data_IF_507352941502
#
_entry.id   IF_507352941502
#
_cell.length_a   1.000
_cell.length_b   1.000
_cell.length_c   1.000
_cell.angle_alpha   90.00
_cell.angle_beta   90.00
_cell.angle_gamma   90.00
#
_symmetry.space_group_name_H-M   'P 1'
#
loop_
_entity.id
_entity.type
_entity.pdbx_description
1 polymer ?
#
# COMPACT_ATOMS: atom_id res chain seq x y z
N UNK A 1 3.66 24.45 -2.65
CA UNK A 1 5.10 24.35 -2.35
C UNK A 1 4.85 25.46 -1.11
N UNK A 2 5.36 25.41 0.16
CA UNK A 2 6.08 26.41 0.51
C UNK A 2 5.27 26.30 2.42
N UNK A 3 4.39 25.96 2.53
CA UNK A 3 3.72 26.16 3.94
C UNK A 3 3.86 25.32 5.10
N UNK A 4 4.57 24.25 4.67
CA UNK A 4 4.30 22.68 5.46
C UNK A 4 6.33 22.93 5.61
N UNK A 5 6.36 22.70 7.17
CA UNK A 5 7.70 22.85 7.41
C UNK A 5 8.47 22.11 7.50
N UNK A 6 9.88 22.49 7.03
CA UNK A 6 10.64 20.90 6.33
C UNK A 6 11.46 20.10 7.55
N UNK A 7 10.62 19.97 8.86
CA UNK A 7 10.77 19.28 10.16
C UNK A 7 9.51 18.71 9.94
N UNK A 8 8.51 18.46 8.88
CA UNK A 8 7.23 17.56 9.07
C UNK A 8 8.09 16.25 8.29
N UNK A 9 7.89 15.01 9.11
CA UNK A 9 7.97 13.68 8.53
C UNK A 9 6.60 12.66 8.35
N UNK A 10 5.70 13.07 8.77
CA UNK A 10 4.08 12.31 8.21
C UNK A 10 3.32 13.69 7.60
N UNK A 11 2.83 13.10 6.63
CA UNK A 11 1.42 13.64 5.95
C UNK A 11 0.49 12.66 6.00
N UNK A 12 -0.80 13.02 6.70
CA UNK A 12 -2.11 12.73 6.07
C UNK A 12 -3.25 13.17 5.95
N UNK A 13 -3.20 12.42 4.73
CA UNK A 13 -4.64 12.56 3.68
C UNK A 13 -5.88 12.36 4.37
N UNK A 14 -6.71 12.90 5.08
CA UNK A 14 -7.85 12.48 5.94
C UNK A 14 -9.16 13.03 4.62
N UNK A 15 -10.58 12.31 5.28
CA UNK A 15 -11.43 12.11 4.47
C UNK A 15 -12.17 13.90 3.88
N UNK A 16 -12.24 13.83 2.95
CA UNK A 16 -12.65 15.13 2.18
C UNK A 16 -11.98 16.25 1.90
N UNK A 17 -10.46 15.46 1.51
CA UNK A 17 -9.72 15.82 1.15
C UNK A 17 -9.72 15.66 -0.46
N UNK A 18 -9.75 16.94 -1.18
CA UNK A 18 -10.37 16.98 -2.67
C UNK A 18 -9.29 17.84 -3.85
N UNK A 19 -8.05 17.85 -3.43
CA UNK A 19 -6.86 18.67 -4.42
C UNK A 19 -6.14 17.42 -4.84
N UNK A 20 -5.76 17.56 -6.13
CA UNK A 20 -4.96 16.98 -7.04
C UNK A 20 -3.33 16.99 -6.64
N UNK A 21 -3.26 16.18 -5.67
CA UNK A 21 -1.81 15.63 -5.55
C UNK A 21 -0.70 15.90 -6.96
N UNK A 22 -0.35 16.91 -7.24
CA UNK A 22 1.17 16.89 -8.46
C UNK A 22 2.42 16.69 -7.84
N UNK A 23 3.06 16.51 -8.52
CA UNK A 23 4.58 16.56 -8.11
C UNK A 23 4.99 18.05 -7.67
N UNK A 24 5.60 17.58 -6.57
CA UNK A 24 6.29 18.97 -5.66
C UNK A 24 4.95 19.58 -4.61
N UNK A 25 4.47 18.45 -4.35
CA UNK A 25 3.16 18.93 -3.40
C UNK A 25 3.82 18.67 -1.89
N UNK A 26 3.54 17.43 -2.02
CA UNK A 26 4.55 16.79 -0.85
C UNK A 26 6.23 16.98 -0.77
N UNK A 27 6.49 18.24 0.36
CA UNK A 27 7.92 18.48 0.36
C UNK A 27 9.07 16.88 0.67
N UNK A 28 10.15 17.21 -0.28
CA UNK A 28 10.77 15.44 -0.06
C UNK A 28 11.65 15.44 1.28
N UNK A 29 11.00 15.79 2.33
CA UNK A 29 11.46 15.82 3.61
C UNK A 29 10.17 14.85 4.53
N UNK A 30 9.34 14.50 3.57
CA UNK A 30 8.41 13.88 4.33
C UNK A 30 8.47 12.39 4.21
N UNK A 31 8.66 11.43 4.94
CA UNK A 31 8.78 10.02 4.90
C UNK A 31 7.94 9.17 4.88
N UNK A 32 6.66 9.72 5.55
CA UNK A 32 5.38 8.52 5.64
C UNK A 32 4.29 9.44 4.96
N UNK A 33 3.66 8.95 4.40
CA UNK A 33 2.21 9.12 3.90
C UNK A 33 1.20 8.39 4.26
N UNK A 34 0.12 8.89 4.52
CA UNK A 34 -1.36 8.13 4.74
C UNK A 34 -2.70 8.45 3.90
N UNK A 35 -3.29 7.67 3.49
CA UNK A 35 -4.13 8.33 2.44
C UNK A 35 -5.53 7.43 2.79
N UNK A 36 -6.86 8.37 3.55
CA UNK A 36 -8.33 7.49 3.78
C UNK A 36 -8.60 7.85 2.47
N UNK A 37 -10.11 8.62 2.83
CA UNK A 37 -10.93 8.55 1.52
C UNK A 37 -10.57 9.67 0.97
N UNK A 38 -8.73 9.70 0.27
CA UNK A 38 -8.84 10.95 -1.14
C UNK A 38 -9.67 11.02 -2.23
N UNK A 39 -10.38 11.92 -2.66
CA UNK A 39 -11.43 12.32 -3.55
C UNK A 39 -10.49 12.14 -5.09
N UNK A 40 -9.62 13.16 -5.29
CA UNK A 40 -8.60 13.18 -6.18
C UNK A 40 -7.91 11.77 -7.09
N UNK A 41 -7.69 11.59 -8.31
CA UNK A 41 -6.91 10.73 -8.45
C UNK A 41 -5.30 10.78 -8.37
N UNK A 42 -4.51 9.69 -7.85
CA UNK A 42 -3.00 9.73 -7.49
C UNK A 42 -2.87 9.67 -8.71
N UNK A 43 -1.99 10.22 -9.18
CA UNK A 43 -0.75 10.40 -10.74
C UNK A 43 0.69 9.86 -10.52
N UNK A 44 1.58 9.43 -11.24
CA UNK A 44 2.61 9.35 -11.31
C UNK A 44 3.52 10.90 -11.43
N UNK A 45 4.03 10.41 -10.07
CA UNK A 45 5.02 11.54 -9.87
C UNK A 45 3.79 12.46 -8.79
N UNK A 46 2.95 12.32 -8.07
CA UNK A 46 2.17 12.75 -6.89
C UNK A 46 3.00 12.40 -5.91
N UNK A 47 3.42 10.97 -5.52
CA UNK A 47 4.53 10.50 -4.20
C UNK A 47 5.54 10.99 -4.75
N UNK A 48 6.33 11.95 -3.84
CA UNK A 48 7.96 11.82 -3.88
C UNK A 48 9.14 10.42 -3.59
N UNK A 49 9.70 10.75 -3.85
CA UNK A 49 10.97 9.30 -3.82
C UNK A 49 11.34 9.60 -2.81
N UNK A 50 11.30 10.48 -1.26
CA UNK A 50 11.89 10.62 -0.12
C UNK A 50 10.86 9.78 0.79
N UNK A 51 9.52 9.48 0.21
CA UNK A 51 8.34 8.12 0.61
C UNK A 51 9.37 6.86 0.95
N UNK A 52 9.35 6.44 2.15
CA UNK A 52 9.54 5.22 2.78
C UNK A 52 8.48 4.41 3.23
N UNK A 53 7.36 5.02 3.68
CA UNK A 53 6.19 4.27 4.69
C UNK A 53 5.06 5.07 3.68
N UNK A 54 4.34 3.60 3.34
CA UNK A 54 2.75 4.11 2.92
C UNK A 54 1.79 3.64 3.35
N UNK A 55 0.97 4.29 3.85
CA UNK A 55 -0.37 3.25 4.49
C UNK A 55 -1.88 3.67 3.38
N UNK A 56 -2.05 3.13 3.00
CA UNK A 56 -3.68 3.14 2.02
C UNK A 56 -5.01 2.88 3.66
N UNK A 57 -5.34 3.72 3.88
CA UNK A 57 -6.43 3.22 5.10
C UNK A 57 -7.64 3.01 4.47
N UNK A 58 -8.60 2.38 5.38
CA UNK A 58 -9.89 2.27 5.46
C UNK A 58 -10.70 2.95 4.30
N UNK A 59 -11.51 2.64 3.57
CA UNK A 59 -12.13 3.78 2.33
C UNK A 59 -10.91 4.10 1.14
N UNK A 60 -9.99 3.84 1.31
CA UNK A 60 -9.25 3.92 0.22
C UNK A 60 -9.65 3.83 -1.20
N UNK A 61 -9.94 4.30 -2.23
CA UNK A 61 -10.65 4.38 -3.57
C UNK A 61 -10.12 4.42 -4.67
N UNK A 62 -8.95 3.98 -4.89
CA UNK A 62 -8.22 4.56 -6.09
C UNK A 62 -7.35 3.45 -6.65
N UNK A 63 -7.66 3.22 -7.78
CA UNK A 63 -6.55 2.43 -8.63
C UNK A 63 -5.07 2.70 -8.50
N UNK A 64 -4.01 1.54 -8.14
CA UNK A 64 -3.02 2.24 -7.58
C UNK A 64 -2.23 1.48 -8.92
N UNK A 65 -2.25 2.16 -10.20
CA UNK A 65 -1.40 2.36 -11.69
C UNK A 65 -0.20 1.89 -11.37
N UNK A 66 0.47 0.77 -12.32
CA UNK A 66 2.17 1.03 -11.92
C UNK A 66 2.52 1.85 -12.70
N UNK A 67 3.80 2.58 -11.45
CA UNK A 67 4.28 3.61 -10.79
C UNK A 67 3.69 4.79 -10.32
N UNK A 68 2.79 4.48 -9.85
CA UNK A 68 2.05 5.40 -8.77
C UNK A 68 2.60 5.93 -7.73
N UNK A 69 3.18 4.43 -6.91
CA UNK A 69 4.36 4.39 -5.87
C UNK A 69 5.74 4.08 -6.46
N UNK A 70 5.99 5.06 -5.98
CA UNK A 70 7.93 5.29 -6.00
C UNK A 70 8.77 4.42 -5.42
N UNK A 71 9.84 4.54 -6.24
CA UNK A 71 10.69 3.24 -6.04
C UNK A 71 11.66 3.52 -4.99
N UNK A 72 11.12 4.73 -4.15
CA UNK A 72 11.59 4.59 -2.35
C UNK A 72 10.63 3.77 -1.61
N UNK A 73 9.32 3.61 -1.82
CA UNK A 73 9.25 3.05 -0.68
C UNK A 73 9.46 1.82 -0.39
N UNK A 74 9.57 1.49 1.27
CA UNK A 74 10.36 -0.11 1.16
C UNK A 74 8.85 -0.60 1.92
N UNK A 75 8.37 0.50 2.90
CA UNK A 75 6.86 -0.48 3.70
C UNK A 75 5.37 -0.15 3.45
N UNK A 76 4.87 -0.77 3.22
CA UNK A 76 3.18 -0.41 2.67
C UNK A 76 2.00 -1.38 3.67
N UNK A 77 1.14 -0.40 3.84
CA UNK A 77 -0.34 -0.79 4.81
C UNK A 77 -0.88 -0.56 4.28
N UNK A 78 -1.78 -1.76 3.69
CA UNK A 78 -2.95 -1.76 3.16
C UNK A 78 -4.13 -2.16 4.19
N UNK A 79 -5.63 -1.33 4.56
CA UNK A 79 -6.29 -1.26 4.54
C UNK A 79 -7.05 -1.77 4.10
N UNK A 80 -9.00 -1.54 4.39
CA UNK A 80 -10.21 -1.76 3.71
C UNK A 80 -10.17 -1.25 2.44
N UNK A 81 -8.97 -1.20 1.23
CA UNK A 81 -9.24 -0.71 -0.05
C UNK A 81 -10.19 -1.39 -0.52
N UNK A 82 -10.73 -0.33 -1.55
CA UNK A 82 -12.05 -0.44 -2.20
C UNK A 82 -11.86 -1.30 -3.95
N UNK A 83 -10.28 -1.11 -4.38
CA UNK A 83 -10.17 -1.19 -5.89
C UNK A 83 -8.96 -1.74 -5.42
N UNK A 84 -9.21 -3.31 -6.46
CA UNK A 84 -8.75 -4.35 -6.90
C UNK A 84 -6.69 -3.56 -6.75
N UNK A 85 -5.57 -4.55 -6.12
CA UNK A 85 -4.64 -4.09 -6.39
C UNK A 85 -4.07 -4.50 -8.03
N UNK A 86 -3.63 -3.97 -8.66
CA UNK A 86 -2.51 -4.32 -10.04
C UNK A 86 -1.60 -5.19 -9.87
N UNK A 87 -1.29 -6.00 -11.16
CA UNK A 87 0.09 -6.17 -11.15
C UNK A 87 1.30 -5.66 -11.38
N UNK A 88 2.45 -5.57 -10.64
CA UNK A 88 3.24 -4.23 -10.98
C UNK A 88 2.63 -2.77 -10.14
N UNK A 89 1.65 -2.88 -9.64
CA UNK A 89 1.30 -1.71 -9.00
C UNK A 89 1.93 -1.24 -7.49
N UNK A 90 2.77 -2.33 -6.80
CA UNK A 90 3.61 -2.31 -5.43
C UNK A 90 5.00 -2.41 -6.41
N UNK A 91 5.87 -1.98 -6.43
CA UNK A 91 7.31 -1.75 -6.79
C UNK A 91 8.11 -2.70 -6.33
N UNK A 92 9.54 -2.98 -6.53
CA UNK A 92 9.82 -4.05 -6.05
C UNK A 92 11.08 -3.42 -5.33
N UNK A 93 10.51 -2.09 -5.23
CA UNK A 93 11.52 -1.36 -4.01
C UNK A 93 10.85 -1.52 -2.59
N UNK A 94 9.90 -2.13 -2.47
CA UNK A 94 8.52 -2.73 -1.29
C UNK A 94 9.22 -4.02 -0.68
N UNK A 95 9.68 -4.13 0.66
CA UNK A 95 10.17 -5.04 1.39
C UNK A 95 9.13 -6.08 2.50
N UNK A 96 8.41 -4.62 2.88
CA UNK A 96 7.60 -4.90 4.13
C UNK A 96 5.90 -4.75 3.54
N UNK A 97 5.08 -5.96 3.43
CA UNK A 97 3.81 -5.64 2.88
C UNK A 97 2.84 -5.79 4.26
N UNK A 98 1.70 -4.96 5.20
CA UNK A 98 1.05 -5.31 6.53
C UNK A 98 -0.49 -5.30 5.44
N UNK A 99 -1.26 -6.18 4.79
CA UNK A 99 -2.71 -6.05 5.13
C UNK A 99 -3.38 -6.27 6.33
N UNK A 100 -4.02 -5.25 6.94
CA UNK A 100 -4.36 -5.32 7.84
C UNK A 100 -5.98 -5.64 7.53
N UNK A 101 -6.45 -6.19 8.55
CA UNK A 101 -8.49 -5.99 9.32
C UNK A 101 -8.87 -5.57 8.41
N UNK A 102 -10.04 -6.24 7.11
CA UNK A 102 -11.13 -5.68 6.63
C UNK A 102 -10.73 -5.63 4.82
N UNK A 103 -9.43 -5.70 4.87
CA UNK A 103 -8.81 -5.92 3.28
C UNK A 103 -10.12 -7.59 1.93
N UNK A 104 -10.49 -7.07 1.58
CA UNK A 104 -11.60 -8.32 0.97
C UNK A 104 -11.63 -7.72 -0.73
N UNK A 105 -10.39 -7.80 -0.97
CA UNK A 105 -9.44 -7.53 -2.37
C UNK A 105 -8.67 -9.32 -3.10
N UNK A 106 -8.92 -9.41 -4.32
CA UNK A 106 -8.21 -10.55 -4.31
C UNK A 106 -7.11 -10.56 -4.58
N UNK A 107 -6.27 -11.36 -3.74
CA UNK A 107 -4.68 -11.54 -4.19
C UNK A 107 -4.35 -12.62 -5.55
N UNK A 108 -4.29 -12.23 -6.51
CA UNK A 108 -3.86 -12.91 -7.45
C UNK A 108 -2.08 -12.96 -7.97
N UNK A 109 -2.03 -13.91 -8.75
CA UNK A 109 -0.67 -14.50 -8.95
C UNK A 109 0.16 -13.19 -9.45
N UNK A 110 1.14 -12.27 -9.04
CA UNK A 110 1.77 -11.43 -9.39
C UNK A 110 1.83 -9.88 -8.84
N UNK A 111 0.67 -10.20 -7.74
CA UNK A 111 0.11 -8.99 -7.52
C UNK A 111 1.19 -8.46 -6.15
N UNK A 112 1.46 -9.69 -5.52
CA UNK A 112 2.25 -9.03 -4.68
C UNK A 112 3.72 -9.76 -5.12
N UNK A 113 5.00 -8.63 -5.22
CA UNK A 113 5.86 -8.67 -5.67
C UNK A 113 7.15 -9.57 -4.95
N UNK A 114 7.86 -10.20 -5.52
CA UNK A 114 9.45 -11.08 -5.37
C UNK A 114 9.88 -10.35 -4.39
N UNK A 115 10.15 -9.13 -4.63
CA UNK A 115 10.37 -8.17 -3.37
C UNK A 115 10.44 -8.11 -1.82
N UNK A 116 9.11 -8.86 -1.59
CA UNK A 116 8.34 -9.17 -0.63
C UNK A 116 9.10 -9.93 0.41
N UNK A 117 9.65 -9.49 1.39
CA UNK A 117 10.12 -10.58 2.60
C UNK A 117 9.64 -10.77 3.46
N UNK A 118 8.62 -9.33 4.13
CA UNK A 118 7.92 -10.09 5.47
C UNK A 118 6.46 -9.13 4.27
N UNK A 119 5.61 -10.59 5.49
CA UNK A 119 3.97 -9.80 5.08
C UNK A 119 2.99 -10.96 5.98
N UNK A 120 2.49 -9.31 6.30
CA UNK A 120 1.34 -9.42 7.09
C UNK A 120 -0.01 -9.70 6.99
N UNK A 121 -0.78 -10.97 6.97
CA UNK A 121 -2.02 -11.06 7.00
C UNK A 121 -2.69 -10.99 8.12
N UNK A 122 -3.95 -9.80 7.89
CA UNK A 122 -5.02 -9.91 9.11
C UNK A 122 -6.07 -10.75 8.61
N UNK A 123 -7.35 -10.59 8.81
CA UNK A 123 -8.76 -11.36 8.51
C UNK A 123 -9.09 -10.27 7.14
N UNK A 124 -7.99 -11.05 6.29
CA UNK A 124 -7.86 -11.86 5.10
C UNK A 124 -9.44 -12.23 4.41
N UNK A 125 -10.88 -11.58 4.07
CA UNK A 125 -11.84 -11.90 3.81
C UNK A 125 -11.78 -13.06 2.16
N UNK A 126 -10.67 -13.08 1.81
CA UNK A 126 -10.94 -13.73 0.31
C UNK A 126 -9.77 -15.02 0.08
N UNK A 127 -10.38 -15.96 -0.29
CA UNK A 127 -9.32 -17.03 -0.38
C UNK A 127 -8.08 -16.71 -1.41
N UNK A 128 -6.94 -17.18 -0.75
CA UNK A 128 -5.66 -17.34 -1.13
C UNK A 128 -5.63 -17.93 -2.33
N UNK A 129 -4.65 -18.07 -3.60
CA UNK A 129 -4.89 -18.76 -4.62
C UNK A 129 -3.53 -19.58 -4.42
N UNK A 130 -3.35 -20.50 -5.12
CA UNK A 130 -2.09 -21.02 -5.71
C UNK A 130 -0.96 -20.13 -6.05
N UNK A 131 -0.02 -19.28 -5.99
CA UNK A 131 1.35 -18.49 -6.65
C UNK A 131 0.92 -17.17 -5.91
N UNK A 132 -0.40 -16.92 -5.66
CA UNK A 132 -0.88 -15.25 -5.22
C UNK A 132 0.30 -14.92 -3.57
N UNK A 133 0.86 -15.58 -3.51
CA UNK A 133 1.68 -15.94 -2.01
C UNK A 133 3.79 -16.00 -3.21
N UNK A 134 4.25 -15.17 -2.99
CA UNK A 134 6.09 -15.00 -3.66
C UNK A 134 6.42 -16.24 -2.81
N UNK A 135 6.90 -17.34 -3.09
CA UNK A 135 8.14 -18.32 -2.82
C UNK A 135 9.32 -17.59 -2.19
N UNK A 136 9.92 -16.69 -2.47
CA UNK A 136 10.71 -15.53 -1.32
C UNK A 136 10.12 -14.76 -1.01
N UNK A 137 9.25 -15.05 0.02
CA UNK A 137 9.11 -14.26 1.57
C UNK A 137 9.71 -15.23 2.54
N UNK A 138 9.83 -14.61 3.87
CA UNK A 138 10.67 -15.16 4.38
C UNK A 138 10.26 -15.05 5.78
N UNK A 139 9.56 -14.12 5.74
CA UNK A 139 8.58 -14.16 7.42
C UNK A 139 6.89 -13.80 7.11
N UNK A 140 5.86 -15.09 7.41
CA UNK A 140 4.87 -14.35 7.48
C UNK A 140 4.47 -14.72 8.59
N UNK A 141 3.12 -13.19 8.47
CA UNK A 141 2.73 -12.44 10.50
C UNK A 141 1.23 -12.92 9.50
N UNK A 142 0.53 -14.09 10.68
CA UNK A 142 -0.91 -14.01 10.38
C UNK A 142 -1.47 -13.36 11.35
N UNK A 143 -2.31 -12.53 11.58
CA UNK A 143 -3.41 -11.87 12.64
C UNK A 143 -4.73 -11.72 12.62
N UNK A 144 -5.59 -12.41 13.64
CA UNK A 144 -6.79 -12.63 13.46
C UNK A 144 -7.25 -13.45 13.48
N UNK A 145 -8.77 -14.15 13.28
CA UNK A 145 -9.43 -15.46 13.02
C UNK A 145 -9.26 -15.67 11.50
N UNK A 146 -8.23 -16.57 11.01
CA UNK A 146 -7.77 -16.75 9.75
C UNK A 146 -7.85 -18.74 9.86
N UNK A 147 -8.49 -18.90 9.28
CA UNK A 147 -8.82 -20.40 9.17
C UNK A 147 -7.74 -20.92 8.13
N UNK A 148 -7.22 -22.12 8.90
CA UNK A 148 -6.04 -22.40 8.44
C UNK A 148 -6.53 -23.09 6.93
N UNK A 149 -7.29 -23.44 6.54
CA UNK A 149 -7.12 -24.03 5.09
C UNK A 149 -7.06 -22.93 4.17
N UNK A 150 -7.13 -21.39 4.42
CA UNK A 150 -7.24 -20.79 3.26
C UNK A 150 -5.30 -20.56 3.08
N UNK A 151 -4.46 -20.92 3.79
CA UNK A 151 -2.70 -21.50 3.56
C UNK A 151 -2.16 -22.41 2.85
N UNK A 152 -2.85 -23.87 2.81
CA UNK A 152 -2.65 -24.48 2.48
C UNK A 152 -2.80 -24.90 1.03
N UNK A 153 -1.55 -24.49 -0.16
CA UNK A 153 -2.21 -25.09 -1.47
C UNK A 153 -0.77 -25.88 -1.18
#
# INVERSE_FOLDING_TARGET
MGSIPNTVLTIEFDKGFNQLLTAGIIPEGVIGLRFHQVKDLLIVGSIPKSIYSLFFKDGFNQILSPGIITDGVCEIILGEIKQPLLVNSIPNSVTKLHIINGFNQSLTPGVIPNSIKELTLGSVKTQLVEGSIPKTIQKIILKGNIEPSYFFF
#
